data_IF_167568554821
#
_entry.id   IF_167568554821
#
_cell.length_a   1.000
_cell.length_b   1.000
_cell.length_c   1.000
_cell.angle_alpha   90.00
_cell.angle_beta   90.00
_cell.angle_gamma   90.00
#
_symmetry.space_group_name_H-M   'P 1'
#
loop_
_entity.id
_entity.type
_entity.pdbx_description
1 polymer ?
#
# COMPACT_ATOMS: atom_id res chain seq x y z
N UNK A 1 -41.70 8.75 -4.66
CA UNK A 1 -40.53 8.42 -4.96
C UNK A 1 -41.43 7.38 -6.51
N UNK A 2 -40.66 7.97 -7.66
CA UNK A 2 -40.74 7.43 -9.09
C UNK A 2 -40.11 5.97 -9.06
N UNK A 3 -41.13 5.02 -9.94
CA UNK A 3 -39.78 3.70 -10.25
C UNK A 3 -38.66 3.88 -10.95
N UNK A 4 -39.44 4.94 -11.81
CA UNK A 4 -37.65 5.56 -12.09
C UNK A 4 -36.62 6.15 -11.40
N UNK A 5 -37.09 6.81 -10.07
CA UNK A 5 -35.69 7.31 -9.00
C UNK A 5 -35.28 6.04 -8.69
N UNK A 6 -35.87 4.74 -8.62
CA UNK A 6 -35.44 3.77 -7.84
C UNK A 6 -34.38 2.98 -8.65
N UNK A 7 -34.95 2.14 -9.97
CA UNK A 7 -34.26 2.08 -10.63
C UNK A 7 -33.01 2.56 -11.76
N UNK A 8 -33.03 3.61 -11.32
CA UNK A 8 -31.73 5.02 -11.73
C UNK A 8 -30.58 5.07 -10.26
N UNK A 9 -30.99 4.44 -9.08
CA UNK A 9 -30.29 4.29 -7.92
C UNK A 9 -29.49 3.22 -7.46
N UNK A 10 -30.43 2.16 -7.97
CA UNK A 10 -29.92 1.22 -8.24
C UNK A 10 -28.56 0.81 -9.49
N UNK A 11 -29.05 1.36 -10.28
CA UNK A 11 -27.76 1.38 -11.61
C UNK A 11 -26.57 1.91 -11.27
N UNK A 12 -26.80 3.34 -10.43
CA UNK A 12 -25.29 4.03 -10.04
C UNK A 12 -24.99 3.47 -8.53
N UNK A 13 -25.65 2.71 -7.86
CA UNK A 13 -25.15 1.74 -7.18
C UNK A 13 -24.13 0.68 -7.17
N UNK A 14 -24.89 -0.22 -8.60
CA UNK A 14 -23.97 -1.29 -9.20
C UNK A 14 -22.87 -1.02 -9.60
N UNK A 15 -22.57 0.42 -10.48
CA UNK A 15 -21.33 1.00 -11.22
C UNK A 15 -20.11 1.36 -9.74
N UNK A 16 -20.42 2.02 -9.00
CA UNK A 16 -19.94 2.31 -7.64
C UNK A 16 -19.26 1.13 -7.56
N UNK A 17 -20.09 -0.14 -6.97
CA UNK A 17 -19.67 -1.10 -6.40
C UNK A 17 -18.88 -1.65 -7.73
N UNK A 18 -18.73 -2.27 -8.66
CA UNK A 18 -18.02 -2.63 -9.71
C UNK A 18 -16.53 -1.74 -9.93
N UNK A 19 -16.42 -0.27 -10.10
CA UNK A 19 -15.52 0.37 -10.07
C UNK A 19 -14.89 0.13 -9.36
N UNK A 20 -15.28 0.00 -7.54
CA UNK A 20 -14.25 0.07 -6.20
C UNK A 20 -13.81 -1.53 -6.44
N UNK A 21 -14.96 -2.71 -6.63
CA UNK A 21 -13.69 -3.83 -6.79
C UNK A 21 -12.63 -4.21 -7.88
N UNK A 22 -12.37 -3.07 -8.82
CA UNK A 22 -11.85 -3.27 -10.20
C UNK A 22 -10.72 -2.43 -9.61
N UNK A 23 -11.05 -1.21 -8.90
CA UNK A 23 -9.75 -0.63 -7.97
C UNK A 23 -8.66 -1.30 -7.40
N UNK A 24 -9.47 -2.51 -6.21
CA UNK A 24 -8.83 -3.12 -5.73
C UNK A 24 -8.63 -4.40 -5.90
N UNK A 25 -8.81 -5.27 -6.89
CA UNK A 25 -8.39 -6.11 -7.47
C UNK A 25 -6.91 -5.26 -8.66
N UNK A 26 -7.16 -4.43 -8.99
CA UNK A 26 -6.03 -3.60 -9.69
C UNK A 26 -4.59 -3.43 -8.51
N UNK A 27 -4.65 -3.02 -7.72
CA UNK A 27 -3.56 -2.68 -6.51
C UNK A 27 -3.14 -4.00 -5.91
N UNK A 28 -4.25 -4.93 -5.19
CA UNK A 28 -3.99 -6.34 -5.35
C UNK A 28 -2.78 -6.65 -6.22
N UNK A 29 -3.03 -6.72 -7.46
CA UNK A 29 -1.98 -7.72 -8.43
C UNK A 29 -1.06 -6.60 -8.69
N UNK A 30 -0.85 -5.51 -8.32
CA UNK A 30 0.42 -4.65 -8.60
C UNK A 30 0.83 -4.27 -7.25
N UNK A 31 0.72 -4.63 -6.48
CA UNK A 31 1.33 -4.44 -4.90
C UNK A 31 1.39 -4.94 -4.11
N UNK A 32 0.63 -6.17 -4.23
CA UNK A 32 0.36 -7.35 -2.86
C UNK A 32 1.96 -8.32 -3.12
N UNK A 33 2.47 -8.88 -4.19
CA UNK A 33 3.43 -9.33 -4.98
C UNK A 33 4.70 -8.41 -4.16
N UNK A 34 4.41 -7.25 -3.87
CA UNK A 34 5.91 -6.11 -3.17
C UNK A 34 5.71 -6.10 -1.60
N UNK A 35 4.51 -5.94 -1.42
CA UNK A 35 4.03 -6.25 0.09
C UNK A 35 4.66 -7.79 0.63
N UNK A 36 4.34 -8.84 0.23
CA UNK A 36 4.82 -10.08 0.51
C UNK A 36 6.30 -10.69 0.12
N UNK A 37 6.72 -9.93 -0.61
CA UNK A 37 8.77 -10.19 -0.93
C UNK A 37 8.92 -8.95 0.43
N UNK A 38 8.67 -8.24 0.69
CA UNK A 38 9.23 -7.26 1.74
C UNK A 38 8.86 -7.91 3.12
N UNK A 39 7.41 -8.56 3.31
CA UNK A 39 6.88 -9.04 4.37
C UNK A 39 8.14 -10.60 4.98
N UNK A 40 8.49 -11.18 3.65
CA UNK A 40 8.93 -12.63 3.44
C UNK A 40 10.72 -12.09 4.19
N UNK A 41 10.79 -11.10 3.36
CA UNK A 41 12.53 -10.58 4.32
C UNK A 41 12.30 -10.42 5.24
N UNK A 42 11.33 -9.44 5.61
CA UNK A 42 11.28 -9.24 7.60
C UNK A 42 11.27 -10.49 8.16
N UNK A 43 11.56 -11.88 7.36
CA UNK A 43 10.74 -13.26 8.55
C UNK A 43 9.62 -13.32 8.61
N UNK A 44 8.49 -12.52 8.31
CA UNK A 44 7.15 -12.54 8.22
C UNK A 44 6.65 -13.89 7.03
N UNK A 45 5.16 -14.42 7.46
CA UNK A 45 4.82 -14.95 6.44
C UNK A 45 3.66 -14.95 5.71
N UNK A 46 3.06 -15.60 4.80
CA UNK A 46 2.14 -14.95 3.74
C UNK A 46 0.76 -14.68 4.45
N UNK A 47 0.35 -15.09 5.42
CA UNK A 47 -0.68 -14.82 6.05
C UNK A 47 -0.64 -13.04 6.81
N UNK A 48 0.34 -12.98 7.16
CA UNK A 48 0.71 -11.90 7.85
C UNK A 48 1.29 -10.95 6.81
N UNK A 49 1.48 -11.12 5.25
CA UNK A 49 1.56 -10.47 4.49
C UNK A 49 0.18 -10.14 3.96
N UNK A 50 -0.78 -11.03 3.62
CA UNK A 50 -2.07 -10.67 3.71
C UNK A 50 -2.73 -9.55 4.34
N UNK A 51 -2.78 -10.29 5.92
CA UNK A 51 -2.92 -9.09 6.76
C UNK A 51 -2.76 -7.55 6.77
N UNK A 52 -1.24 -7.41 6.86
CA UNK A 52 -0.73 -6.46 6.82
C UNK A 52 -0.98 -5.62 5.43
N UNK A 53 -1.43 -6.31 4.41
CA UNK A 53 -1.81 -5.38 3.09
C UNK A 53 -3.10 -5.35 3.10
N UNK A 54 -4.18 -6.14 3.92
CA UNK A 54 -5.57 -5.65 3.96
C UNK A 54 -5.70 -4.64 4.53
N UNK A 55 -4.91 -4.62 5.77
CA UNK A 55 -4.93 -2.92 6.69
C UNK A 55 -4.28 -1.50 6.00
N UNK A 56 -3.38 -2.16 5.15
CA UNK A 56 -2.79 -0.99 4.37
C UNK A 56 -3.71 -0.29 3.41
N UNK A 57 -4.37 -1.53 2.49
CA UNK A 57 -5.67 -1.26 1.92
C UNK A 57 -7.06 -0.11 2.30
N UNK A 58 -7.19 -0.47 3.45
CA UNK A 58 -8.00 -0.04 4.42
C UNK A 58 -7.77 1.54 4.24
N UNK A 59 -6.53 1.52 4.83
CA UNK A 59 -6.26 3.07 4.82
C UNK A 59 -6.40 3.95 3.60
N UNK A 60 -5.47 3.34 2.96
CA UNK A 60 -5.52 4.02 1.75
C UNK A 60 -6.73 4.28 0.92
N UNK A 61 -7.79 3.62 1.21
CA UNK A 61 -9.05 3.51 1.23
C UNK A 61 -10.29 4.60 1.92
N UNK A 62 -10.13 4.44 2.93
CA UNK A 62 -10.49 5.44 3.65
C UNK A 62 -10.00 6.81 3.75
N UNK A 63 -7.96 6.98 3.14
CA UNK A 63 -7.67 8.53 2.72
C UNK A 63 -8.69 8.65 1.13
N UNK A 64 -8.58 8.32 0.64
CA UNK A 64 -9.55 8.57 -0.68
C UNK A 64 -10.57 9.29 -0.58
N UNK A 65 -11.25 8.11 -0.12
CA UNK A 65 -12.70 8.99 0.45
C UNK A 65 -12.80 9.78 1.55
N UNK A 66 -12.28 10.16 2.63
CA UNK A 66 -11.81 11.19 3.01
C UNK A 66 -11.04 12.62 2.95
N UNK A 67 -10.65 12.74 1.82
CA UNK A 67 -9.74 13.58 1.49
C UNK A 67 -9.99 13.72 -0.24
N UNK A 68 -10.02 14.40 -0.67
CA UNK A 68 -10.32 15.20 -1.65
C UNK A 68 -9.19 15.62 -2.85
N UNK A 69 -8.09 15.42 -2.34
CA UNK A 69 -6.59 15.55 -2.78
C UNK A 69 -6.44 14.13 -3.76
N UNK A 70 -5.93 14.21 -4.73
CA UNK A 70 -5.31 13.06 -5.89
C UNK A 70 -4.25 12.69 -5.28
N UNK A 71 -4.68 11.45 -5.00
CA UNK A 71 -3.16 10.56 -4.57
C UNK A 71 -2.54 9.78 -5.98
N UNK A 72 -1.37 10.56 -6.01
CA UNK A 72 -0.82 10.38 -7.35
C UNK A 72 0.03 9.37 -7.31
N UNK A 73 0.35 8.35 -6.44
CA UNK A 73 0.88 7.04 -6.59
C UNK A 73 0.64 6.05 -5.33
N UNK A 74 -0.61 5.39 -5.53
CA UNK A 74 -1.50 4.13 -5.21
C UNK A 74 -0.49 3.33 -4.70
N UNK A 75 0.30 2.97 -5.78
CA UNK A 75 1.09 1.99 -5.42
C UNK A 75 2.04 2.08 -4.30
N UNK A 76 3.11 3.08 -4.25
CA UNK A 76 3.99 3.50 -3.68
C UNK A 76 3.56 3.75 -2.30
N UNK A 77 1.80 4.40 -2.13
CA UNK A 77 1.57 4.81 -0.81
C UNK A 77 0.92 3.67 -0.01
N UNK A 78 0.19 2.48 -0.49
CA UNK A 78 0.12 0.92 -0.21
C UNK A 78 1.29 0.85 0.36
N UNK A 79 2.67 0.28 -0.43
CA UNK A 79 3.76 -0.44 -0.20
C UNK A 79 4.30 0.17 1.10
N UNK A 80 4.42 2.03 1.28
CA UNK A 80 4.81 2.32 2.58
C UNK A 80 3.24 2.58 3.38
N UNK A 81 2.69 2.33 3.52
CA UNK A 81 1.55 2.08 4.84
C UNK A 81 1.94 0.81 5.54
N UNK A 82 2.50 0.16 4.09
CA UNK A 82 2.27 -1.37 4.40
C UNK A 82 3.61 -1.56 5.09
N UNK A 83 4.63 -1.26 4.48
CA UNK A 83 5.77 -1.13 5.79
C UNK A 83 5.81 -0.08 6.67
N UNK A 84 5.15 0.71 7.43
CA UNK A 84 4.89 1.22 8.34
C UNK A 84 4.07 0.82 9.73
N UNK A 85 2.66 -0.32 8.78
CA UNK A 85 2.19 -0.95 9.83
C UNK A 85 3.05 -2.59 10.36
N UNK A 86 3.79 -3.07 8.67
CA UNK A 86 4.93 -3.81 9.38
C UNK A 86 5.55 -3.84 10.54
N UNK A 87 6.50 -2.71 10.64
CA UNK A 87 7.28 -1.89 11.60
C UNK A 87 6.65 -1.98 13.35
N UNK A 88 5.36 -1.13 12.77
CA UNK A 88 4.60 -1.00 14.08
C UNK A 88 4.35 -1.93 14.80
N UNK A 89 3.72 -3.26 14.18
CA UNK A 89 3.37 -4.43 14.58
C UNK A 89 4.27 -5.28 15.06
N UNK A 90 5.74 -5.21 14.80
CA UNK A 90 6.84 -6.20 14.72
C UNK A 90 8.35 -5.69 14.95
N UNK A 91 8.49 -4.35 14.92
CA UNK A 91 9.34 -3.69 14.73
C UNK A 91 10.14 -3.16 16.31
N UNK A 92 10.00 -4.45 17.45
CA UNK A 92 10.22 -3.79 18.50
C UNK A 92 11.37 -3.89 18.77
N UNK A 93 12.60 -4.47 18.26
CA UNK A 93 13.79 -4.95 18.49
C UNK A 93 14.79 -3.85 17.78
N UNK A 94 14.75 -2.60 17.93
CA UNK A 94 15.55 -1.47 18.05
C UNK A 94 15.27 -0.81 19.14
N UNK A 95 16.09 -0.71 20.26
CA UNK A 95 16.47 -0.30 21.27
C UNK A 95 16.93 1.12 20.66
N UNK A 96 16.32 2.19 21.00
CA UNK A 96 16.68 3.49 20.80
C UNK A 96 18.38 3.65 20.89
N UNK A 97 18.93 3.68 19.73
CA UNK A 97 20.49 3.30 19.62
C UNK A 97 20.65 5.28 19.46
N UNK A 98 21.79 6.66 20.02
CA UNK A 98 21.69 7.32 19.87
C UNK A 98 22.07 7.51 18.20
N UNK A 99 22.03 8.62 17.80
CA UNK A 99 22.02 8.94 16.24
C UNK A 99 23.82 8.95 16.07
N UNK A 100 24.44 9.48 17.00
CA UNK A 100 25.87 8.95 17.03
C UNK A 100 26.49 8.13 16.87
N UNK A 101 25.73 6.39 17.15
CA UNK A 101 26.46 5.06 17.28
C UNK A 101 26.13 4.48 15.64
N UNK A 102 24.96 5.15 14.71
CA UNK A 102 24.71 4.69 13.40
C UNK A 102 25.58 5.18 12.28
N UNK A 103 26.47 3.86 12.43
CA UNK A 103 27.49 3.59 11.19
C UNK A 103 26.83 3.18 9.77
N UNK A 104 26.03 3.88 9.27
CA UNK A 104 25.42 4.23 8.00
C UNK A 104 26.10 2.93 6.77
N UNK A 105 26.43 1.98 7.28
CA UNK A 105 26.78 1.00 5.77
C UNK A 105 25.90 1.47 5.02
N UNK A 106 25.67 2.10 4.25
CA UNK A 106 24.64 2.20 2.86
C UNK A 106 25.73 1.34 2.24
N UNK A 107 24.39 0.05 2.06
CA UNK A 107 24.67 -0.92 1.05
C UNK A 107 24.20 -0.18 -0.24
N UNK A 108 25.85 0.26 -0.70
CA UNK A 108 25.63 0.23 -1.87
C UNK A 108 25.09 -0.47 -3.76
N UNK A 109 23.69 -0.27 -3.16
CA UNK A 109 23.21 -0.64 -4.59
C UNK A 109 23.37 0.50 -5.44
N UNK A 110 24.20 0.14 -6.34
CA UNK A 110 24.69 0.92 -7.44
C UNK A 110 23.19 0.93 -8.34
N UNK A 111 22.86 2.57 -8.19
CA UNK A 111 21.65 2.76 -9.14
C UNK A 111 22.71 2.43 -10.41
N UNK A 112 21.43 1.70 -11.61
CA UNK A 112 21.87 1.51 -13.11
C UNK A 112 21.85 2.95 -13.81
N UNK A 113 21.63 3.95 -12.83
CA UNK A 113 21.22 5.46 -13.59
C UNK A 113 22.76 5.78 -13.56
N UNK A 114 23.59 5.47 -14.84
CA UNK A 114 25.08 5.98 -15.34
C UNK A 114 24.91 5.10 -16.39
N UNK A 115 23.72 4.71 -17.47
CA UNK A 115 23.69 5.11 -18.76
C UNK A 115 24.23 5.83 -19.87
N UNK A 116 25.27 6.96 -19.86
CA UNK A 116 25.60 7.11 -20.86
C UNK A 116 25.12 8.06 -21.68
N UNK A 117 24.83 9.61 -21.87
CA UNK A 117 24.62 10.66 -22.76
C UNK A 117 26.01 10.75 -23.17
N UNK A 118 26.53 10.12 -24.23
CA UNK A 118 27.63 10.51 -25.24
C UNK A 118 26.35 11.32 -26.24
#
# INVERSE_FOLDING_TARGET
MSINDIAMQQLINSNRTIDRQLLFMNLYKSTFPIVAKYVSRMGGNLDEAKDVFQDALLVYYEKIHLTETPLNNAIGYLFGTAKNLWLKRYGQSSPSLPLDQVDIALTTEESPSSARLF
#
